data_IF_254842717055
#
_entry.id   IF_254842717055
#
_cell.length_a   1.000
_cell.length_b   1.000
_cell.length_c   1.000
_cell.angle_alpha   90.00
_cell.angle_beta   90.00
_cell.angle_gamma   90.00
#
_symmetry.space_group_name_H-M   'P 1'
#
loop_
_entity.id
_entity.type
_entity.pdbx_description
1 polymer ?
#
# COMPACT_ATOMS: atom_id res chain seq x y z
N UNK A 1 -12.87 -9.70 12.40
CA UNK A 1 -12.79 -8.54 12.30
C UNK A 1 -11.60 -7.85 12.26
N UNK A 2 -11.55 -6.60 11.34
CA UNK A 2 -10.18 -5.75 11.45
C UNK A 2 -10.46 -4.61 13.13
N UNK A 3 -10.01 -4.69 13.86
CA UNK A 3 -9.92 -3.74 15.11
C UNK A 3 -9.57 -1.94 14.11
N UNK A 4 -10.50 -0.85 14.68
CA UNK A 4 -10.21 -0.05 14.55
C UNK A 4 -9.06 0.65 14.85
N UNK A 5 -8.47 -0.12 16.00
CA UNK A 5 -7.40 0.59 16.49
C UNK A 5 -6.14 0.12 15.75
N UNK A 6 -6.20 -1.03 15.59
CA UNK A 6 -5.44 -1.39 14.75
C UNK A 6 -5.17 -0.97 13.86
N UNK A 7 -6.10 -0.77 12.64
CA UNK A 7 -6.23 0.17 11.34
C UNK A 7 -5.60 1.35 11.81
N UNK A 8 -5.83 2.18 12.52
CA UNK A 8 -5.64 3.84 12.73
C UNK A 8 -4.11 3.45 12.95
N UNK A 9 -3.36 2.60 13.92
CA UNK A 9 -1.93 2.49 14.29
C UNK A 9 -1.24 2.22 13.23
N UNK A 10 -1.87 0.76 12.34
CA UNK A 10 -1.18 0.94 10.61
C UNK A 10 -1.13 1.94 9.53
N UNK A 11 -2.22 2.84 9.94
CA UNK A 11 -2.16 3.78 9.03
C UNK A 11 -1.27 5.39 9.10
N UNK A 12 -0.89 5.38 10.65
CA UNK A 12 -0.62 6.19 11.35
C UNK A 12 1.06 6.15 11.19
N UNK A 13 1.54 4.44 10.97
CA UNK A 13 2.69 3.91 10.56
C UNK A 13 2.85 4.04 8.93
N UNK A 14 2.08 3.75 8.27
CA UNK A 14 2.49 4.03 6.81
C UNK A 14 2.42 5.14 6.23
N UNK A 15 1.45 6.53 7.03
CA UNK A 15 1.67 7.62 6.99
C UNK A 15 3.16 8.22 7.08
N UNK A 16 4.01 7.86 8.01
CA UNK A 16 5.33 8.62 8.74
C UNK A 16 6.49 7.34 7.58
N UNK A 17 6.24 6.07 7.20
CA UNK A 17 7.20 5.52 6.12
C UNK A 17 7.23 6.24 4.85
N UNK A 18 6.00 6.62 4.62
CA UNK A 18 5.71 7.14 3.48
C UNK A 18 6.10 8.49 3.30
N UNK A 19 6.23 8.96 4.23
CA UNK A 19 7.02 10.55 4.24
C UNK A 19 8.40 10.22 4.29
N UNK A 20 9.00 9.51 5.05
CA UNK A 20 10.28 8.90 5.19
C UNK A 20 11.07 8.68 3.85
N UNK A 21 9.87 7.85 3.18
CA UNK A 21 10.12 7.34 1.71
C UNK A 21 10.83 8.29 0.61
N UNK A 22 9.66 9.32 0.87
CA UNK A 22 9.15 10.64 -0.08
C UNK A 22 11.17 11.20 0.06
N UNK A 23 10.94 11.82 1.28
CA UNK A 23 12.89 12.40 1.58
C UNK A 23 13.89 11.82 1.82
N UNK A 24 13.64 10.30 1.29
CA UNK A 24 14.58 9.38 1.03
C UNK A 24 14.74 9.83 -0.08
N UNK A 25 14.09 9.77 -1.26
CA UNK A 25 14.07 10.02 -2.74
C UNK A 25 14.79 11.35 -3.02
N UNK A 26 14.00 12.83 -2.34
CA UNK A 26 14.85 13.92 -2.13
C UNK A 26 16.46 13.69 -1.64
N UNK A 27 16.49 13.12 -0.59
CA UNK A 27 18.26 12.96 -0.12
C UNK A 27 19.33 12.22 -0.86
N UNK A 28 18.82 11.43 -1.72
CA UNK A 28 19.54 10.71 -2.95
C UNK A 28 19.08 11.69 -3.60
N UNK A 29 19.03 12.38 -4.19
CA UNK A 29 19.12 13.55 -5.37
C UNK A 29 19.70 14.42 -5.10
N UNK A 30 20.18 14.93 -3.59
CA UNK A 30 20.33 15.61 -3.02
C UNK A 30 21.83 15.74 -2.99
N UNK A 31 22.24 13.88 -2.75
CA UNK A 31 23.53 13.45 -2.45
C UNK A 31 23.79 13.21 -1.08
N UNK A 32 23.13 13.92 -0.06
CA UNK A 32 23.01 13.12 0.87
C UNK A 32 23.03 11.92 1.64
N UNK A 33 22.48 10.81 0.83
CA UNK A 33 22.42 9.20 1.02
C UNK A 33 23.24 8.81 0.01
N UNK A 34 24.07 7.64 -0.08
CA UNK A 34 24.39 7.11 -1.15
C UNK A 34 23.44 6.28 -1.86
N UNK A 35 23.33 5.84 -2.49
CA UNK A 35 22.30 4.87 -3.11
C UNK A 35 22.94 3.85 -3.02
N UNK A 36 23.23 2.82 -2.14
CA UNK A 36 23.87 1.89 -1.86
C UNK A 36 22.66 0.88 -1.98
N UNK A 37 23.20 -0.44 -3.10
CA UNK A 37 22.16 -1.52 -3.35
C UNK A 37 21.98 -2.53 -2.06
N UNK A 38 20.85 -2.70 -1.75
CA UNK A 38 20.58 -3.54 -0.85
C UNK A 38 20.88 -5.39 -1.52
N UNK A 39 22.09 -5.53 -1.38
CA UNK A 39 22.20 -6.92 -2.04
C UNK A 39 22.81 -8.01 -1.26
N UNK A 40 23.00 -8.10 -0.11
CA UNK A 40 22.86 -9.13 0.40
C UNK A 40 22.05 -8.85 1.95
N UNK A 41 20.92 -8.34 2.12
CA UNK A 41 19.75 -8.48 3.50
C UNK A 41 18.79 -8.95 2.55
N UNK A 42 18.71 -10.61 3.41
CA UNK A 42 17.73 -11.65 3.22
C UNK A 42 16.64 -11.35 4.29
N UNK A 43 16.32 -9.50 4.51
CA UNK A 43 15.32 -9.92 5.10
C UNK A 43 15.36 -7.77 5.20
N UNK A 44 14.46 -7.67 4.59
CA UNK A 44 14.15 -6.21 4.19
C UNK A 44 13.48 -4.71 5.40
N UNK A 45 12.89 -5.62 6.68
CA UNK A 45 12.55 -5.25 7.61
C UNK A 45 14.02 -5.02 8.55
N UNK A 46 14.45 -6.18 9.07
CA UNK A 46 15.68 -6.04 9.49
C UNK A 46 16.85 -4.86 9.41
N UNK A 47 16.89 -4.89 7.67
CA UNK A 47 17.79 -4.14 7.40
C UNK A 47 17.48 -2.58 7.10
N UNK A 48 16.04 -2.59 7.21
CA UNK A 48 15.32 -1.08 7.64
C UNK A 48 15.64 -0.78 8.80
N UNK A 49 15.61 -1.43 9.71
CA UNK A 49 15.34 -1.19 11.16
C UNK A 49 16.83 -0.88 11.86
N UNK A 50 17.94 -1.86 11.12
CA UNK A 50 19.33 -1.45 11.16
C UNK A 50 19.58 0.70 10.87
N UNK A 51 19.30 0.31 9.66
CA UNK A 51 19.00 2.10 8.74
C UNK A 51 18.66 2.79 9.46
N UNK A 52 17.28 2.47 10.12
CA UNK A 52 16.36 3.63 10.71
C UNK A 52 17.11 3.95 12.43
N UNK A 53 17.40 3.19 13.30
CA UNK A 53 18.34 3.08 14.16
C UNK A 53 19.49 4.03 13.97
N UNK A 54 20.36 4.00 13.17
CA UNK A 54 21.73 4.07 12.76
C UNK A 54 21.87 5.95 12.53
N UNK A 55 20.38 6.25 11.93
CA UNK A 55 20.11 7.62 11.66
C UNK A 55 19.04 7.94 12.11
N UNK A 56 18.77 7.66 13.21
CA UNK A 56 17.39 7.91 13.79
C UNK A 56 17.15 9.64 14.23
N UNK A 57 18.70 10.49 14.24
CA UNK A 57 18.77 11.58 14.94
C UNK A 57 18.75 12.38 13.89
N UNK A 58 18.96 11.95 12.83
CA UNK A 58 19.17 13.04 11.03
C UNK A 58 17.51 12.86 10.28
N UNK A 59 16.68 12.00 10.82
CA UNK A 59 15.60 11.74 10.36
C UNK A 59 14.77 13.03 10.84
N UNK A 60 13.80 13.51 9.49
CA UNK A 60 12.67 14.42 10.12
C UNK A 60 11.65 14.08 11.25
N UNK A 61 11.42 15.03 12.70
CA UNK A 61 10.50 14.90 13.70
C UNK A 61 9.36 13.81 12.96
N UNK A 62 8.80 14.23 12.31
CA UNK A 62 7.55 13.85 11.35
C UNK A 62 7.99 12.47 11.01
N UNK A 63 9.13 12.06 10.44
CA UNK A 63 9.07 10.82 10.23
C UNK A 63 9.26 9.99 10.86
N UNK A 64 10.23 10.31 12.12
CA UNK A 64 10.48 9.09 13.42
C UNK A 64 9.62 8.21 13.96
N UNK A 65 9.56 7.17 14.09
CA UNK A 65 9.22 5.98 15.15
C UNK A 65 9.19 6.52 16.71
N UNK A 66 8.31 6.34 17.07
CA UNK A 66 7.69 6.21 18.76
C UNK A 66 8.68 5.18 19.14
N UNK A 67 9.24 4.99 20.09
CA UNK A 67 10.11 3.84 21.10
C UNK A 67 9.76 2.77 21.02
N UNK A 68 8.34 2.45 20.67
CA UNK A 68 7.80 0.97 21.26
C UNK A 68 7.29 1.03 19.19
N UNK A 69 7.38 1.35 18.95
CA UNK A 69 7.54 1.40 17.39
C UNK A 69 8.13 0.64 16.10
N UNK A 70 9.21 0.95 16.95
CA UNK A 70 10.65 0.26 16.12
C UNK A 70 10.56 -0.60 15.21
N UNK A 71 9.89 -1.42 15.56
CA UNK A 71 9.86 -2.66 15.15
C UNK A 71 8.94 -2.75 13.97
N UNK A 72 7.56 -2.67 14.26
CA UNK A 72 6.54 -2.32 13.09
C UNK A 72 6.89 -1.42 12.26
N UNK A 73 7.28 -0.21 12.60
CA UNK A 73 7.75 0.82 11.46
C UNK A 73 9.01 0.24 10.33
N UNK A 74 10.08 -0.12 11.33
CA UNK A 74 10.88 -1.05 10.46
C UNK A 74 10.28 -2.10 9.50
N UNK A 75 10.03 -2.75 9.72
CA UNK A 75 9.03 -3.67 9.07
C UNK A 75 8.58 -3.28 7.69
N UNK A 76 7.34 -2.14 7.87
CA UNK A 76 6.73 -1.45 7.16
C UNK A 76 7.31 -1.06 6.35
N UNK A 77 8.33 0.17 6.56
CA UNK A 77 9.09 0.81 6.07
C UNK A 77 10.17 -0.43 4.67
N UNK A 78 10.40 -1.44 5.27
CA UNK A 78 11.11 -2.72 4.56
C UNK A 78 10.36 -2.94 3.72
N UNK A 79 9.48 -3.24 3.77
CA UNK A 79 8.00 -3.76 2.44
C UNK A 79 7.66 -2.58 1.69
N UNK A 80 7.94 -1.48 1.60
CA UNK A 80 7.71 -0.52 0.45
C UNK A 80 8.73 -0.63 -0.80
N UNK A 81 10.11 -1.38 -0.86
CA UNK A 81 10.51 -1.73 -1.96
C UNK A 81 10.20 -2.91 -2.80
N UNK A 82 9.16 -3.64 -1.60
CA UNK A 82 8.85 -5.09 -2.31
C UNK A 82 7.27 -4.44 -2.98
N UNK A 83 6.28 -3.39 -2.26
CA UNK A 83 5.05 -3.30 -2.57
C UNK A 83 5.04 -2.22 -3.68
N UNK A 84 5.49 -1.70 -3.51
CA UNK A 84 4.97 0.09 -4.26
C UNK A 84 6.09 0.54 -4.91
N UNK A 85 7.42 0.80 -4.24
CA UNK A 85 8.33 1.34 -5.34
C UNK A 85 9.42 0.83 -5.94
N UNK A 86 10.44 1.43 -6.79
CA UNK A 86 11.61 0.14 -7.20
C UNK A 86 12.26 2.04 -7.41
N UNK A 87 13.72 1.55 -6.43
CA UNK A 87 14.80 2.45 -6.49
C UNK A 87 15.66 2.62 -7.98
N UNK A 88 15.73 3.78 -8.38
CA UNK A 88 16.30 4.02 -9.85
C UNK A 88 17.74 4.66 -9.68
N UNK A 89 18.73 4.04 -9.70
CA UNK A 89 20.14 4.36 -9.83
C UNK A 89 19.96 5.47 -10.53
N UNK A 90 19.73 5.87 -11.78
CA UNK A 90 19.82 6.78 -12.69
C UNK A 90 18.27 7.03 -13.18
N UNK A 91 17.83 8.16 -12.61
CA UNK A 91 16.33 8.14 -12.89
C UNK A 91 16.55 9.03 -14.15
N UNK A 92 15.82 8.51 -15.12
CA UNK A 92 15.51 9.35 -16.44
C UNK A 92 14.52 10.44 -16.25
N UNK A 93 15.20 11.82 -16.67
CA UNK A 93 14.08 12.95 -16.78
C UNK A 93 12.79 12.55 -17.23
N UNK A 94 11.77 13.50 -16.54
CA UNK A 94 10.30 12.77 -16.79
C UNK A 94 9.48 14.48 -16.71
N UNK A 95 8.91 13.95 -18.00
CA UNK A 95 7.84 14.95 -18.24
C UNK A 95 6.76 15.14 -17.56
N UNK A 96 6.81 16.23 -16.60
CA UNK A 96 5.75 16.38 -15.43
C UNK A 96 5.00 17.56 -16.36
N UNK A 97 3.75 17.22 -16.05
CA UNK A 97 2.65 18.86 -16.00
C UNK A 97 2.14 19.40 -14.91
N UNK A 98 1.72 20.66 -14.63
CA UNK A 98 1.52 21.01 -13.28
C UNK A 98 -0.10 21.30 -13.35
N UNK A 99 -0.70 20.67 -14.69
CA UNK A 99 -2.31 19.87 -14.96
C UNK A 99 -2.30 18.86 -16.07
N UNK A 100 -3.18 18.74 -16.13
CA UNK A 100 -3.66 17.13 -16.54
C UNK A 100 -4.04 17.73 -18.54
N UNK A 101 -2.83 18.52 -18.86
CA UNK A 101 -2.91 18.83 -19.95
C UNK A 101 -1.32 18.71 -20.37
N UNK A 102 -1.09 17.96 -21.23
CA UNK A 102 0.27 17.55 -22.10
C UNK A 102 0.48 18.39 -23.20
N UNK A 103 0.69 19.08 -23.32
CA UNK A 103 0.90 20.24 -24.37
C UNK A 103 2.36 21.18 -23.85
N UNK A 104 3.28 21.34 -24.90
CA UNK A 104 4.28 21.58 -25.44
C UNK A 104 4.85 23.19 -24.23
N UNK A 105 3.43 23.42 -23.59
CA UNK A 105 3.84 24.86 -23.02
C UNK A 105 3.47 24.65 -21.25
N UNK A 106 2.81 23.35 -21.02
CA UNK A 106 2.68 23.10 -19.83
C UNK A 106 3.88 21.92 -19.45
N UNK A 107 4.16 21.28 -20.05
CA UNK A 107 5.03 19.98 -20.06
C UNK A 107 6.64 20.76 -19.18
N UNK A 108 7.21 20.41 -18.04
CA UNK A 108 8.75 20.42 -17.81
C UNK A 108 8.98 19.29 -17.62
N UNK A 109 10.92 19.24 -17.90
CA UNK A 109 11.57 18.39 -17.82
C UNK A 109 12.12 18.65 -16.54
N UNK A 110 11.73 17.12 -15.47
CA UNK A 110 12.50 17.39 -14.38
C UNK A 110 13.39 16.23 -13.97
N UNK A 111 14.13 16.26 -13.71
CA UNK A 111 14.79 14.94 -13.06
C UNK A 111 13.83 14.44 -12.17
N UNK A 112 13.45 12.95 -12.39
CA UNK A 112 13.19 11.73 -11.84
C UNK A 112 13.79 11.76 -10.34
N UNK A 113 12.65 11.28 -9.58
CA UNK A 113 12.72 11.08 -8.29
C UNK A 113 13.46 9.41 -8.69
N UNK A 114 14.41 9.26 -7.75
CA UNK A 114 14.79 7.63 -7.69
C UNK A 114 14.23 6.80 -6.80
N UNK A 115 12.91 7.03 -6.83
CA UNK A 115 11.44 6.51 -6.29
C UNK A 115 10.72 6.14 -7.67
N UNK A 116 10.65 4.89 -8.16
CA UNK A 116 9.81 4.92 -9.42
C UNK A 116 8.59 4.05 -9.16
N UNK A 117 7.63 4.28 -8.97
CA UNK A 117 6.30 3.19 -8.50
C UNK A 117 6.17 2.22 -9.51
N UNK A 118 6.17 0.62 -8.87
CA UNK A 118 6.20 -0.18 -9.38
C UNK A 118 4.74 -0.35 -10.77
N UNK A 119 5.14 -0.40 -11.99
CA UNK A 119 4.29 -1.43 -12.93
C UNK A 119 3.99 -2.43 -12.10
N UNK A 120 2.10 -2.41 -12.49
CA UNK A 120 1.19 -3.53 -12.63
C UNK A 120 1.49 -4.28 -13.70
N UNK A 121 1.84 -5.71 -13.13
CA UNK A 121 1.31 -6.95 -14.27
C UNK A 121 0.00 -7.73 -14.09
N UNK A 122 -0.02 -8.19 -15.11
CA UNK A 122 -1.16 -9.18 -15.15
C UNK A 122 -1.32 -10.09 -14.31
N UNK A 123 -0.51 -10.52 -13.54
CA UNK A 123 -0.17 -11.70 -12.45
C UNK A 123 -0.76 -11.17 -11.24
N UNK A 124 0.19 -9.45 -10.79
CA UNK A 124 -0.36 -8.91 -10.09
C UNK A 124 -1.77 -8.68 -9.84
N UNK A 125 -2.39 -8.21 -10.84
CA UNK A 125 -3.70 -8.40 -10.60
C UNK A 125 -4.28 -9.25 -10.13
N UNK A 126 -4.43 -10.74 -10.87
CA UNK A 126 -4.76 -12.07 -10.62
C UNK A 126 -4.22 -12.16 -8.90
N UNK A 127 -2.93 -11.99 -8.30
CA UNK A 127 -3.01 -12.19 -7.18
C UNK A 127 -3.73 -11.21 -5.97
N UNK A 128 -3.87 -10.02 -6.34
CA UNK A 128 -5.34 -9.04 -5.63
C UNK A 128 -6.17 -9.90 -5.93
N UNK A 129 -6.69 -10.37 -6.73
CA UNK A 129 -8.23 -10.78 -6.94
C UNK A 129 -8.05 -12.00 -5.81
N UNK A 130 -7.36 -12.90 -5.77
CA UNK A 130 -7.40 -14.02 -4.98
C UNK A 130 -7.17 -13.07 -3.39
N UNK A 131 -6.48 -12.41 -3.42
CA UNK A 131 -6.57 -11.74 -1.85
C UNK A 131 -7.76 -11.04 -1.27
N UNK A 132 -8.42 -10.63 -2.09
CA UNK A 132 -10.02 -10.21 -1.89
C UNK A 132 -10.59 -11.46 -1.86
N UNK A 133 -10.68 -12.48 -2.29
CA UNK A 133 -11.58 -13.26 -1.84
C UNK A 133 -10.91 -14.35 -0.87
N UNK A 134 -9.80 -14.34 -0.40
CA UNK A 134 -9.41 -15.27 1.12
C UNK A 134 -9.67 -14.00 1.60
N UNK A 135 -10.04 -12.62 1.57
CA UNK A 135 -10.60 -11.54 2.89
C UNK A 135 -12.19 -11.91 3.24
N UNK A 136 -12.81 -12.10 1.92
CA UNK A 136 -13.76 -12.57 2.36
C UNK A 136 -14.32 -13.81 2.84
N UNK A 137 -13.48 -15.00 2.53
CA UNK A 137 -13.56 -16.06 3.21
C UNK A 137 -13.35 -15.80 4.53
N UNK A 138 -12.02 -15.45 4.63
CA UNK A 138 -11.56 -14.78 6.20
C UNK A 138 -12.57 -13.90 6.80
N UNK A 139 -13.67 -13.35 6.31
CA UNK A 139 -14.45 -12.38 6.99
C UNK A 139 -15.57 -13.58 7.55
N UNK A 140 -15.77 -14.36 6.96
CA UNK A 140 -17.42 -15.06 6.92
C UNK A 140 -17.03 -16.13 8.08
N UNK A 141 -15.71 -16.41 8.25
CA UNK A 141 -15.00 -17.17 9.53
C UNK A 141 -14.67 -16.71 10.64
N UNK A 142 -14.61 -15.40 10.33
CA UNK A 142 -14.40 -14.47 11.90
C UNK A 142 -15.81 -14.37 12.26
N UNK A 143 -16.80 -14.29 11.39
CA UNK A 143 -18.13 -14.21 12.12
C UNK A 143 -19.20 -15.32 12.13
N UNK A 144 -18.32 -16.69 12.06
CA UNK A 144 -18.70 -18.04 12.26
C UNK A 144 -19.68 -18.06 11.09
N UNK A 145 -19.68 -17.60 9.77
CA UNK A 145 -20.60 -18.03 8.45
C UNK A 145 -19.81 -18.46 7.48
N UNK A 146 -20.66 -20.07 6.67
CA UNK A 146 -19.94 -20.27 5.96
C UNK A 146 -19.74 -19.86 4.80
N UNK A 147 -18.64 -20.03 3.66
CA UNK A 147 -18.07 -19.35 2.60
C UNK A 147 -18.34 -19.78 1.68
N UNK A 148 -18.52 -19.52 1.01
CA UNK A 148 -19.36 -20.76 -1.01
C UNK A 148 -18.06 -19.66 -1.43
N UNK A 149 -16.77 -20.00 -2.21
CA UNK A 149 -15.88 -19.40 -2.93
C UNK A 149 -16.47 -19.47 -4.26
N UNK A 150 -17.23 -20.16 -4.65
CA UNK A 150 -18.22 -19.70 -6.13
C UNK A 150 -18.97 -18.59 -6.07
N UNK A 151 -19.72 -18.50 -4.90
CA UNK A 151 -20.70 -16.99 -4.92
C UNK A 151 -19.77 -16.02 -4.64
N UNK A 152 -18.84 -15.84 -3.86
CA UNK A 152 -17.79 -15.00 -3.58
C UNK A 152 -17.06 -14.81 -4.89
N UNK A 153 -16.83 -14.92 -5.53
CA UNK A 153 -15.91 -15.11 -6.53
C UNK A 153 -17.44 -13.95 -8.17
N UNK A 154 -18.45 -14.63 -8.06
CA UNK A 154 -19.58 -14.06 -8.73
C UNK A 154 -19.70 -12.57 -8.18
N UNK A 155 -20.04 -12.43 -6.66
CA UNK A 155 -19.89 -11.06 -5.99
C UNK A 155 -18.79 -10.15 -6.49
N UNK A 156 -17.99 -10.37 -6.74
CA UNK A 156 -16.94 -9.63 -7.29
C UNK A 156 -16.70 -9.64 -8.47
N UNK A 157 -17.23 -9.92 -9.59
CA UNK A 157 -17.83 -9.10 -10.69
C UNK A 157 -18.38 -7.99 -10.74
N UNK A 158 -18.84 -7.77 -9.77
CA UNK A 158 -19.66 -6.13 -9.01
C UNK A 158 -18.85 -5.36 -8.86
N UNK A 159 -18.62 -4.04 -9.44
CA UNK A 159 -17.01 -3.12 -9.77
C UNK A 159 -17.55 -2.20 -8.00
N UNK A 160 -18.47 -2.17 -7.43
CA UNK A 160 -18.76 -1.35 -6.19
C UNK A 160 -18.30 -2.39 -5.24
N UNK A 161 -18.74 -3.60 -5.04
CA UNK A 161 -18.23 -4.93 -4.03
C UNK A 161 -17.22 -5.27 -3.91
N UNK A 162 -16.19 -5.34 -5.57
CA UNK A 162 -14.79 -5.53 -5.86
C UNK A 162 -13.98 -4.11 -4.64
N UNK A 163 -14.36 -3.07 -4.99
CA UNK A 163 -14.24 -1.74 -4.52
C UNK A 163 -14.12 -2.20 -3.01
N UNK A 164 -14.91 -2.59 -2.52
CA UNK A 164 -14.95 -2.94 -0.99
C UNK A 164 -14.11 -4.18 -0.79
N UNK A 165 -14.47 -5.08 -1.12
CA UNK A 165 -13.00 -6.58 -0.96
C UNK A 165 -11.91 -5.64 -1.04
N UNK A 166 -11.76 -5.05 -2.18
CA UNK A 166 -9.92 -4.29 -2.36
C UNK A 166 -9.34 -3.37 -1.29
N UNK A 167 -10.36 -2.51 -0.44
CA UNK A 167 -10.41 -1.88 1.04
C UNK A 167 -10.44 -2.60 2.11
N UNK A 168 -11.37 -3.87 2.23
CA UNK A 168 -10.77 -4.64 3.36
C UNK A 168 -9.52 -5.82 3.13
N UNK A 169 -9.21 -6.34 1.77
CA UNK A 169 -7.90 -6.88 1.92
C UNK A 169 -6.84 -5.79 2.15
N UNK A 170 -6.77 -4.43 1.37
CA UNK A 170 -5.60 -3.76 1.68
C UNK A 170 -5.79 -3.63 3.32
N UNK A 171 -6.81 -3.28 4.31
CA UNK A 171 -6.75 -3.09 5.47
C UNK A 171 -5.86 -4.47 6.38
N UNK A 172 -6.17 -5.78 6.31
CA UNK A 172 -5.18 -6.71 5.92
C UNK A 172 -4.38 -7.07 6.17
N UNK A 173 -3.87 -6.62 4.86
CA UNK A 173 -2.17 -6.19 4.32
C UNK A 173 -1.48 -5.16 4.84
N UNK A 174 -2.46 -4.04 5.68
CA UNK A 174 -1.65 -3.39 6.36
C UNK A 174 -0.88 -3.52 7.52
N UNK A 175 -1.87 -4.38 7.98
CA UNK A 175 -1.48 -5.04 9.47
C UNK A 175 -0.26 -6.50 9.23
N UNK A 176 -0.47 -7.18 8.07
CA UNK A 176 0.80 -8.26 7.79
C UNK A 176 2.24 -7.00 7.62
N UNK A 177 1.99 -6.01 6.83
CA UNK A 177 3.09 -5.06 6.97
C UNK A 177 3.79 -4.52 8.03
N UNK A 178 2.84 -4.33 8.93
CA UNK A 178 3.45 -4.01 10.30
C UNK A 178 4.17 -5.29 10.81
N UNK A 179 3.98 -6.71 10.74
CA UNK A 179 5.06 -8.12 11.11
C UNK A 179 5.87 -8.18 9.73
N UNK A 180 5.96 -7.33 8.42
CA UNK A 180 7.00 -7.39 7.67
C UNK A 180 6.80 -7.96 6.71
N UNK A 181 4.93 -9.00 6.34
CA UNK A 181 4.78 -9.63 5.71
C UNK A 181 4.05 -9.08 4.15
N UNK A 182 4.63 -8.93 2.97
CA UNK A 182 4.41 -8.44 1.82
C UNK A 182 3.75 -9.36 0.65
N UNK A 183 2.91 -8.60 0.09
CA UNK A 183 2.22 -9.54 -1.01
C UNK A 183 2.55 -8.89 -2.07
N UNK A 184 3.53 -8.37 -2.33
CA UNK A 184 4.38 -7.41 -3.36
C UNK A 184 3.38 -6.69 -4.18
N UNK A 185 3.77 -6.70 -5.24
CA UNK A 185 2.63 -5.34 -6.23
C UNK A 185 1.07 -5.63 -5.80
N UNK A 186 0.68 -6.88 -5.43
CA UNK A 186 -0.40 -7.06 -5.38
C UNK A 186 -1.38 -6.30 -4.59
N UNK A 187 -0.40 -5.57 -3.83
CA UNK A 187 -0.99 -4.76 -2.84
C UNK A 187 -1.31 -3.05 -3.56
N UNK A 188 -0.17 -2.79 -4.13
CA UNK A 188 -0.34 -1.50 -4.91
C UNK A 188 -1.92 -2.10 -5.91
N UNK A 189 -2.34 -3.26 -6.20
CA UNK A 189 -3.47 -3.02 -7.18
C UNK A 189 -4.61 -3.21 -6.14
N UNK A 190 -4.79 -3.39 -5.28
CA UNK A 190 -5.70 -3.70 -4.28
C UNK A 190 -5.84 -1.67 -3.98
N UNK A 191 -4.77 -1.24 -3.64
CA UNK A 191 -5.08 0.51 -3.61
C UNK A 191 -5.06 1.57 -4.66
N UNK A 192 -5.00 0.60 -5.99
CA UNK A 192 -5.17 1.33 -7.00
C UNK A 192 -6.87 1.24 -7.07
N UNK A 193 -7.55 0.23 -7.03
CA UNK A 193 -9.09 0.17 -6.92
C UNK A 193 -9.68 1.66 -6.64
N UNK A 194 -9.92 2.00 -5.42
CA UNK A 194 -10.30 2.43 -4.29
C UNK A 194 -9.99 4.10 -3.87
N UNK A 195 -8.16 3.95 -4.66
CA UNK A 195 -7.34 5.21 -4.56
C UNK A 195 -7.26 5.74 -5.95
N UNK A 196 -7.45 5.33 -7.55
CA UNK A 196 -7.36 5.78 -8.42
C UNK A 196 -9.21 5.62 -8.91
N UNK A 197 -9.15 7.03 -9.96
CA UNK A 197 -10.13 6.75 -11.13
C UNK A 197 -9.70 5.87 -12.37
N UNK A 198 -10.74 5.61 -13.12
CA UNK A 198 -11.02 4.52 -14.15
C UNK A 198 -10.42 4.90 -15.35
N UNK A 199 -9.84 6.31 -15.32
CA UNK A 199 -9.34 6.65 -16.42
C UNK A 199 -7.95 7.20 -15.75
N UNK A 200 -7.46 6.05 -15.03
CA UNK A 200 -5.84 5.54 -14.46
C UNK A 200 -5.34 7.06 -13.92
N UNK A 201 -6.04 7.62 -13.23
CA UNK A 201 -5.20 8.93 -12.60
C UNK A 201 -5.24 8.84 -10.72
N UNK A 202 -5.00 8.80 -9.72
CA UNK A 202 -5.34 8.84 -8.51
C UNK A 202 -6.18 9.89 -8.50
N UNK A 203 -7.11 9.85 -7.59
CA UNK A 203 -8.20 10.58 -6.64
C UNK A 203 -7.40 11.44 -6.37
N UNK A 204 -7.95 12.72 -6.64
CA UNK A 204 -7.28 14.08 -5.70
C UNK A 204 -7.91 14.24 -4.92
N UNK A 205 -7.21 15.12 -3.97
CA UNK A 205 -6.60 14.81 -2.27
C UNK A 205 -7.74 13.67 -1.41
N UNK A 206 -7.96 12.48 -2.03
CA UNK A 206 -8.15 11.04 -1.68
C UNK A 206 -7.23 10.92 0.00
N UNK A 207 -7.82 10.46 0.51
CA UNK A 207 -7.34 10.15 1.90
C UNK A 207 -7.94 9.14 2.87
N UNK A 208 -7.06 8.06 2.83
CA UNK A 208 -7.70 6.37 3.26
C UNK A 208 -7.91 6.90 5.01
N UNK A 209 -8.85 6.42 5.48
CA UNK A 209 -9.18 6.46 6.81
C UNK A 209 -10.02 4.92 7.29
N UNK A 210 -9.44 4.99 8.63
CA UNK A 210 -9.93 3.43 9.25
C UNK A 210 -11.37 3.46 8.65
N UNK A 211 -12.57 4.47 8.98
CA UNK A 211 -13.84 4.10 8.52
C UNK A 211 -14.02 3.85 7.28
N UNK A 212 -13.21 3.54 6.38
CA UNK A 212 -13.37 3.47 4.84
C UNK A 212 -13.46 2.03 4.71
N UNK A 213 -12.23 1.25 5.39
CA UNK A 213 -11.88 0.23 5.41
C UNK A 213 -13.05 -0.43 6.78
N UNK A 214 -13.57 -0.26 7.45
CA UNK A 214 -14.27 -0.37 8.52
C UNK A 214 -15.62 -1.19 7.93
N UNK A 215 -16.01 0.08 7.53
CA UNK A 215 -17.64 0.26 6.29
C UNK A 215 -17.37 -0.50 5.00
N UNK A 216 -16.27 -1.00 4.65
CA UNK A 216 -16.04 -2.09 3.60
C UNK A 216 -16.72 -3.81 4.18
N UNK A 217 -15.74 -3.45 5.78
CA UNK A 217 -15.88 -5.60 6.39
C UNK A 217 -17.79 -4.85 6.66
N UNK A 218 -18.15 -4.07 6.84
CA UNK A 218 -19.71 -3.71 7.27
C UNK A 218 -20.77 -4.48 6.10
N UNK A 219 -20.24 -3.65 4.82
CA UNK A 219 -20.99 -4.53 3.45
C UNK A 219 -20.58 -5.68 2.91
N UNK A 220 -19.60 -5.75 3.06
CA UNK A 220 -18.92 -7.11 2.13
C UNK A 220 -19.87 -8.60 3.41
N UNK A 221 -20.04 -8.13 4.99
CA UNK A 221 -20.38 -9.60 5.42
C UNK A 221 -22.45 -9.17 5.05
N UNK A 222 -23.17 -8.10 4.99
CA UNK A 222 -23.98 -8.28 4.57
C UNK A 222 -24.14 -9.13 2.74
N UNK A 223 -23.36 -8.83 2.44
CA UNK A 223 -23.22 -9.92 1.14
C UNK A 223 -23.09 -11.36 1.24
N UNK A 224 -22.33 -11.71 2.15
CA UNK A 224 -21.71 -13.12 3.01
C UNK A 224 -23.48 -13.31 3.65
N UNK A 225 -23.75 -12.61 3.83
CA UNK A 225 -25.08 -13.45 5.15
C UNK A 225 -26.15 -13.57 3.67
N UNK A 226 -26.01 -12.94 3.00
CA UNK A 226 -27.08 -12.57 1.31
C UNK A 226 -27.13 -14.02 1.22
N UNK A 227 -26.14 -14.64 1.07
CA UNK A 227 -24.94 -15.86 0.60
C UNK A 227 -26.46 -17.35 0.96
N UNK A 228 -26.72 -16.91 2.23
CA UNK A 228 -26.89 -18.52 3.35
C UNK A 228 -28.51 -18.03 2.99
N UNK A 229 -29.16 -16.99 2.88
CA UNK A 229 -30.96 -17.41 2.38
C UNK A 229 -31.47 -17.69 1.14
N UNK A 230 -29.92 -18.11 0.19
CA UNK A 230 -30.46 -18.65 -1.17
C UNK A 230 -30.53 -19.78 -1.33
#
# INVERSE_FOLDING_TARGET
MLSKTDIEFALSIQNRCFKLLQWLGNAIREGVVPVMKAHDVTDAGHAARIWVEAHFYNLPDECRPLPDEMTPFANFFGTYLETSFDIEARPKDRYVSDGDCFCSYCVRLVRAQHLKPKSLTRADKERAGRLRVRRMEMLAREEGLPSFELQIRKSLCDEALRVQASLSAYGAALLNRLQGISDGPAVLALWRDFAWTRSGSPIRRFKLQSRHILEAEQKLLGVIQSHISL
#
